data_IF_194648759473
#
_entry.id   IF_194648759473
#
_cell.length_a   1.000
_cell.length_b   1.000
_cell.length_c   1.000
_cell.angle_alpha   90.00
_cell.angle_beta   90.00
_cell.angle_gamma   90.00
#
_symmetry.space_group_name_H-M   'P 1'
#
loop_
_entity.id
_entity.type
_entity.pdbx_description
1 polymer ?
#
# COMPACT_ATOMS: atom_id res chain seq x y z
N UNK A 1 1.20 13.19 -9.12
CA UNK A 1 0.57 14.49 -7.79
C UNK A 1 -0.58 13.44 -7.27
N UNK A 2 -0.28 12.73 -5.88
CA UNK A 2 -1.29 11.95 -5.05
C UNK A 2 -2.16 13.16 -4.18
N UNK A 3 -3.73 13.28 -5.30
CA UNK A 3 -4.64 14.62 -4.06
C UNK A 3 -5.46 13.96 -3.81
N UNK A 4 -5.51 14.32 -2.18
CA UNK A 4 -6.11 13.96 -1.07
C UNK A 4 -7.22 13.13 -1.37
N UNK A 5 -6.67 12.03 -0.45
CA UNK A 5 -7.60 10.73 0.25
C UNK A 5 -8.34 11.73 0.74
N UNK A 6 -10.11 11.13 0.54
CA UNK A 6 -11.11 11.48 1.61
C UNK A 6 -11.41 10.71 1.98
N UNK A 7 -10.74 10.30 3.37
CA UNK A 7 -12.01 9.49 4.21
C UNK A 7 -13.52 9.61 4.16
N UNK A 8 -14.13 8.46 3.67
CA UNK A 8 -15.62 8.19 4.32
C UNK A 8 -15.88 7.24 4.48
N UNK A 9 -17.28 6.91 5.25
CA UNK A 9 -17.07 5.71 6.61
C UNK A 9 -16.78 4.66 5.65
N UNK A 10 -16.49 4.51 4.58
CA UNK A 10 -16.34 2.96 3.48
C UNK A 10 -14.68 2.62 4.13
N UNK A 11 -14.87 1.36 4.06
CA UNK A 11 -13.97 0.38 4.90
C UNK A 11 -13.10 0.07 3.28
N UNK A 12 -13.41 1.21 2.59
CA UNK A 12 -12.54 0.58 1.10
C UNK A 12 -11.86 1.94 0.37
N UNK A 13 -10.78 1.76 0.29
CA UNK A 13 -9.76 3.12 -0.84
C UNK A 13 -10.45 3.29 -1.79
N UNK A 14 -10.65 4.83 -1.79
CA UNK A 14 -11.36 5.67 -2.49
C UNK A 14 -10.45 6.29 -3.65
N UNK A 15 -10.33 6.46 -4.70
CA UNK A 15 -9.13 7.12 -5.84
C UNK A 15 -9.77 8.28 -6.00
N UNK A 16 -9.05 9.42 -6.63
CA UNK A 16 -9.45 10.44 -7.22
C UNK A 16 -10.53 10.50 -8.35
N UNK A 17 -10.66 8.85 -9.12
CA UNK A 17 -11.49 8.89 -9.98
C UNK A 17 -13.02 8.71 -9.33
N UNK A 18 -12.74 8.40 -8.32
CA UNK A 18 -14.28 7.44 -7.35
C UNK A 18 -14.20 5.90 -7.38
N UNK A 19 -13.22 5.32 -8.11
CA UNK A 19 -13.12 3.99 -7.79
C UNK A 19 -13.00 3.31 -6.84
N UNK A 20 -13.68 2.42 -5.89
CA UNK A 20 -13.44 1.94 -4.77
C UNK A 20 -12.73 0.79 -4.72
N UNK A 21 -11.73 0.52 -4.12
CA UNK A 21 -10.77 -1.26 -4.01
C UNK A 21 -10.73 -1.71 -2.58
N UNK A 22 -10.87 -2.89 -2.63
CA UNK A 22 -10.60 -3.11 -1.31
C UNK A 22 -9.11 -4.67 -1.63
N UNK A 23 -8.77 -4.71 -2.55
CA UNK A 23 -7.95 -5.64 -2.92
C UNK A 23 -6.58 -4.76 -3.57
N UNK A 24 -5.24 -4.87 -3.18
CA UNK A 24 -4.19 -4.89 -3.82
C UNK A 24 -3.88 -5.47 -4.41
N UNK A 25 -2.80 -5.46 -4.97
CA UNK A 25 -1.18 -6.13 -5.58
C UNK A 25 -0.86 -4.64 -5.36
N UNK A 26 0.84 -4.95 -4.64
CA UNK A 26 1.84 -3.86 -4.53
C UNK A 26 2.85 -4.24 -4.76
N UNK A 27 3.93 -3.50 -5.51
CA UNK A 27 5.02 -3.97 -6.00
C UNK A 27 6.12 -2.81 -5.86
N UNK A 28 7.06 -3.18 -5.10
CA UNK A 28 8.03 -2.32 -5.05
C UNK A 28 9.39 -2.69 -4.18
N UNK A 29 10.09 -2.14 -3.58
CA UNK A 29 11.99 -2.58 -2.67
C UNK A 29 11.14 -2.34 -1.09
N UNK A 30 11.79 -2.98 -0.28
CA UNK A 30 11.50 -3.16 0.93
C UNK A 30 12.29 -1.84 1.50
N UNK A 31 12.01 -0.99 2.55
CA UNK A 31 12.97 -0.26 3.00
C UNK A 31 13.28 -0.13 4.23
N UNK A 32 11.71 -1.04 4.90
CA UNK A 32 11.78 -0.69 6.45
C UNK A 32 11.56 -2.34 6.71
N UNK A 33 11.93 -2.90 7.44
CA UNK A 33 11.39 -4.20 8.34
C UNK A 33 10.84 -4.08 9.75
N UNK A 34 10.04 -4.27 10.41
CA UNK A 34 9.41 -4.71 11.85
C UNK A 34 8.75 -5.60 11.86
N UNK A 35 8.65 -6.25 13.31
CA UNK A 35 7.69 -7.22 13.76
C UNK A 35 7.13 -7.23 14.92
N UNK A 36 5.65 -7.45 14.89
CA UNK A 36 4.76 -7.79 16.18
C UNK A 36 4.72 -8.71 16.04
N UNK A 37 4.92 -9.12 17.36
CA UNK A 37 4.52 -10.79 17.58
C UNK A 37 4.60 -11.49 16.65
N UNK A 38 3.96 -12.62 16.12
CA UNK A 38 3.66 -13.26 14.74
C UNK A 38 3.99 -12.75 13.39
N UNK A 39 3.08 -11.20 13.09
CA UNK A 39 3.43 -10.98 12.15
C UNK A 39 4.45 -10.02 11.75
N UNK A 40 4.73 -9.70 10.31
CA UNK A 40 5.60 -9.07 9.89
C UNK A 40 5.21 -7.91 9.37
N UNK A 41 5.86 -6.63 9.47
CA UNK A 41 5.67 -5.35 8.59
C UNK A 41 6.36 -4.96 8.31
N UNK A 42 6.18 -4.88 6.77
CA UNK A 42 7.51 -4.21 5.68
C UNK A 42 6.46 -3.23 5.29
N UNK A 43 7.68 -1.71 5.40
CA UNK A 43 7.81 -0.72 4.37
C UNK A 43 7.78 -0.70 2.59
N UNK A 44 6.99 -0.34 1.86
CA UNK A 44 7.33 -0.74 0.64
C UNK A 44 7.04 1.18 -0.13
N UNK A 45 8.64 0.71 -0.77
CA UNK A 45 8.58 2.24 -1.88
C UNK A 45 8.87 1.51 -3.20
N UNK A 46 7.77 2.13 -4.39
CA UNK A 46 7.99 2.24 -5.94
C UNK A 46 8.65 3.43 -6.22
N UNK A 47 9.36 4.14 -5.38
CA UNK A 47 9.27 5.16 -5.78
C UNK A 47 8.62 6.22 -6.47
N UNK A 48 7.11 6.04 -6.42
CA UNK A 48 6.55 7.08 -7.02
C UNK A 48 5.41 7.95 -5.99
N UNK A 49 5.56 7.90 -4.92
CA UNK A 49 5.16 8.33 -3.86
C UNK A 49 5.37 7.85 -2.46
N UNK A 50 4.54 8.09 -1.36
CA UNK A 50 4.07 8.15 -0.26
C UNK A 50 4.71 6.23 -0.23
N UNK A 51 5.69 5.83 1.10
CA UNK A 51 5.48 4.78 1.59
C UNK A 51 4.15 3.73 1.58
N UNK A 52 4.14 2.45 1.02
CA UNK A 52 3.15 1.63 1.66
C UNK A 52 3.43 0.95 2.85
N UNK A 53 2.55 0.50 4.01
CA UNK A 53 3.01 -0.48 5.37
C UNK A 53 2.55 -1.92 4.95
N UNK A 54 2.89 -2.67 4.62
CA UNK A 54 2.11 -4.14 4.21
C UNK A 54 2.50 -4.93 5.74
N UNK A 55 1.10 -5.57 6.35
CA UNK A 55 1.71 -6.23 6.77
C UNK A 55 1.13 -8.14 6.71
N UNK A 56 2.27 -9.15 7.01
CA UNK A 56 1.61 -10.57 6.31
C UNK A 56 2.43 -11.20 7.98
N UNK A 57 2.03 -12.93 7.89
CA UNK A 57 2.25 -13.53 8.61
C UNK A 57 3.25 -14.29 8.20
N UNK A 58 4.38 -14.35 8.10
CA UNK A 58 5.11 -15.60 6.98
C UNK A 58 4.87 -17.33 7.81
N UNK A 59 4.23 -17.71 6.20
CA UNK A 59 4.25 -19.38 6.79
C UNK A 59 5.83 -20.12 7.20
N UNK A 60 5.71 -21.17 7.80
CA UNK A 60 6.91 -21.72 8.30
C UNK A 60 8.02 -21.96 7.25
N UNK A 61 7.58 -22.14 6.17
CA UNK A 61 8.99 -21.80 4.99
C UNK A 61 8.80 -20.82 4.01
N UNK A 62 8.45 -19.55 4.19
CA UNK A 62 8.33 -18.91 3.74
C UNK A 62 9.13 -17.88 4.64
N UNK A 63 10.38 -16.81 3.19
CA UNK A 63 11.26 -16.29 3.73
C UNK A 63 10.99 -14.76 4.13
N UNK A 64 11.30 -14.43 5.03
CA UNK A 64 11.30 -13.02 5.24
C UNK A 64 12.13 -12.28 4.34
N UNK A 65 11.63 -11.10 3.79
CA UNK A 65 12.51 -10.17 2.94
C UNK A 65 13.05 -9.72 3.46
N UNK A 66 14.69 -9.45 2.75
CA UNK A 66 15.70 -8.62 3.18
C UNK A 66 15.52 -7.19 3.05
N UNK A 67 15.63 -6.05 3.25
CA UNK A 67 15.81 -4.71 3.08
C UNK A 67 16.84 -4.36 1.64
N UNK A 68 15.90 -3.55 0.99
CA UNK A 68 16.13 -3.40 -0.51
C UNK A 68 15.73 -4.61 -1.24
N UNK A 69 15.51 -5.68 -1.10
CA UNK A 69 14.66 -6.47 -1.83
C UNK A 69 13.54 -6.35 -2.08
N UNK A 70 13.42 -6.62 -3.68
CA UNK A 70 11.64 -6.22 -4.23
C UNK A 70 10.89 -7.43 -4.29
N UNK A 71 9.59 -7.08 -4.14
CA UNK A 71 8.87 -7.84 -3.36
C UNK A 71 7.18 -7.66 -4.42
N UNK A 72 6.50 -8.71 -4.51
CA UNK A 72 5.35 -8.29 -4.85
C UNK A 72 4.65 -8.68 -3.68
N UNK A 73 3.31 -7.69 -3.18
CA UNK A 73 2.13 -8.19 -2.64
C UNK A 73 0.69 -8.18 -2.67
N UNK A 74 -0.02 -8.92 -2.39
CA UNK A 74 -1.01 -9.24 -2.86
C UNK A 74 -1.61 -9.48 -1.43
N UNK A 75 -3.14 -8.55 -1.28
CA UNK A 75 -4.17 -8.21 -0.11
C UNK A 75 -4.90 -7.55 -0.20
N UNK A 76 -5.50 -7.03 1.26
CA UNK A 76 -6.58 -6.34 1.46
C UNK A 76 -5.59 -5.03 1.87
N UNK A 77 -6.46 -3.83 1.29
CA UNK A 77 -6.19 -2.79 2.12
C UNK A 77 -7.29 -2.65 3.23
N UNK A 78 -7.06 -2.19 4.25
CA UNK A 78 -7.30 -1.90 5.57
C UNK A 78 -6.95 -0.72 6.17
N UNK A 79 -7.67 -0.50 6.66
CA UNK A 79 -6.81 1.47 7.91
C UNK A 79 -6.60 0.83 9.25
N UNK A 80 -5.39 1.08 9.96
CA UNK A 80 -4.73 1.39 11.33
C UNK A 80 -4.76 2.43 11.59
N UNK A 81 -4.83 2.40 12.66
CA UNK A 81 -4.20 3.37 14.23
C UNK A 81 -3.07 3.51 14.29
N UNK A 82 -2.29 4.49 13.47
CA UNK A 82 -1.31 5.20 14.23
C UNK A 82 -1.28 5.94 15.25
N UNK A 83 -0.13 6.10 16.31
CA UNK A 83 -0.11 7.65 16.99
C UNK A 83 0.35 8.75 15.99
N UNK A 84 -0.52 9.95 16.30
CA UNK A 84 -0.39 10.88 15.82
C UNK A 84 1.40 11.67 15.99
N UNK A 85 2.34 11.47 15.28
CA UNK A 85 3.44 11.87 15.02
C UNK A 85 3.58 13.16 15.94
N UNK A 86 4.48 13.41 17.09
CA UNK A 86 4.54 14.42 17.90
C UNK A 86 4.27 15.79 17.39
N UNK A 87 3.71 16.39 16.95
CA UNK A 87 4.27 17.63 16.91
C UNK A 87 4.85 18.78 18.35
N UNK A 88 5.83 19.04 17.75
CA UNK A 88 7.03 19.26 19.10
C UNK A 88 6.07 20.67 19.79
N UNK A 89 5.06 21.34 19.33
CA UNK A 89 4.08 22.17 19.79
C UNK A 89 3.17 21.85 20.17
N UNK A 90 2.30 21.24 21.39
CA UNK A 90 1.69 21.27 22.15
C UNK A 90 1.55 20.47 23.40
N UNK A 91 1.59 21.17 24.32
CA UNK A 91 1.23 21.01 25.63
C UNK A 91 -0.35 21.05 25.44
N UNK A 92 -0.83 19.86 26.23
CA UNK A 92 -2.21 19.52 26.17
C UNK A 92 -3.44 19.29 25.10
N UNK A 93 -3.08 17.94 24.30
CA UNK A 93 -4.21 18.04 23.35
C UNK A 93 -4.66 16.48 23.29
N UNK A 94 -5.37 15.92 23.49
CA UNK A 94 -5.81 14.74 23.86
C UNK A 94 -5.28 13.83 21.99
N UNK A 95 -4.39 12.70 22.51
CA UNK A 95 -3.96 12.04 21.31
C UNK A 95 -5.26 11.33 20.38
N UNK A 96 -5.54 12.31 19.56
CA UNK A 96 -6.11 11.81 18.38
C UNK A 96 -5.40 11.30 17.64
N UNK A 97 -5.55 9.33 17.77
CA UNK A 97 -4.68 8.52 17.05
C UNK A 97 -5.57 8.81 15.28
N UNK A 98 -4.25 8.61 14.33
CA UNK A 98 -4.50 8.97 13.04
C UNK A 98 -4.83 7.63 12.68
N UNK A 99 -5.67 7.59 11.36
CA UNK A 99 -5.90 6.68 10.17
C UNK A 99 -5.18 6.50 9.23
N UNK A 100 -4.14 5.30 8.96
CA UNK A 100 -3.24 5.09 8.08
C UNK A 100 -3.78 4.16 7.15
N UNK A 101 -4.08 3.98 5.79
CA UNK A 101 -4.21 3.04 4.65
C UNK A 101 -2.92 1.69 4.76
N UNK A 102 -3.05 0.57 5.19
CA UNK A 102 -1.93 -0.46 5.31
C UNK A 102 -2.65 -1.63 4.23
N UNK A 103 -1.49 -2.22 3.90
CA UNK A 103 -1.81 -3.86 3.09
C UNK A 103 -1.77 -4.56 3.95
N UNK A 104 -3.08 -5.61 4.31
CA UNK A 104 -3.24 -6.84 4.87
C UNK A 104 -2.90 -7.84 4.17
N UNK A 105 -1.45 -7.88 3.93
CA UNK A 105 -0.70 -8.88 2.61
C UNK A 105 -1.20 -10.68 3.01
N UNK A 106 -1.67 -11.01 2.17
CA UNK A 106 -2.25 -12.38 1.91
C UNK A 106 -1.02 -13.69 1.33
N UNK A 107 -0.60 -12.76 0.30
CA UNK A 107 0.51 -13.57 -0.49
C UNK A 107 2.18 -12.28 -0.63
N UNK A 108 3.16 -12.98 -0.55
CA UNK A 108 4.16 -12.21 -0.70
C UNK A 108 5.28 -13.22 -1.84
N UNK A 109 5.68 -12.31 -2.65
CA UNK A 109 6.84 -13.25 -3.59
C UNK A 109 7.81 -12.37 -3.66
N UNK A 110 9.40 -12.76 -3.88
CA UNK A 110 10.08 -12.34 -3.75
C UNK A 110 10.59 -12.39 -5.58
N UNK A 111 11.42 -10.68 -5.36
CA UNK A 111 11.20 -10.62 -7.17
C UNK A 111 12.78 -10.41 -7.62
N UNK A 112 13.59 -11.76 -8.19
CA UNK A 112 14.25 -11.57 -8.14
C UNK A 112 15.27 -10.87 -9.43
N UNK A 113 15.77 -9.84 -9.73
CA UNK A 113 16.37 -9.16 -10.52
C UNK A 113 15.71 -8.31 -11.39
N UNK A 114 14.90 -7.56 -10.09
CA UNK A 114 13.38 -6.92 -10.32
C UNK A 114 14.49 -5.36 -10.68
N UNK A 115 15.16 -4.93 -10.04
CA UNK A 115 15.73 -3.53 -10.35
C UNK A 115 15.78 -3.49 -11.77
N UNK A 116 16.19 -3.80 -12.41
CA UNK A 116 16.18 -3.92 -13.85
C UNK A 116 14.81 -3.85 -14.70
N UNK A 117 13.77 -4.26 -14.10
CA UNK A 117 12.36 -4.25 -14.61
C UNK A 117 11.37 -3.13 -13.70
N UNK A 118 12.02 -2.60 -12.51
CA UNK A 118 11.37 -1.69 -12.29
C UNK A 118 10.95 -0.56 -12.81
N UNK A 119 11.64 -0.31 -13.68
CA UNK A 119 11.22 1.30 -14.84
C UNK A 119 10.14 0.50 -15.44
N UNK A 120 9.67 -0.76 -16.07
CA UNK A 120 8.61 -1.24 -16.79
C UNK A 120 7.56 -1.20 -16.03
N UNK A 121 7.44 -1.75 -14.81
CA UNK A 121 6.10 -1.42 -13.94
C UNK A 121 5.80 0.05 -13.83
N UNK A 122 6.53 0.87 -13.61
CA UNK A 122 6.02 2.14 -13.18
C UNK A 122 5.13 2.78 -14.99
N UNK A 123 5.27 2.17 -16.06
CA UNK A 123 5.08 2.87 -17.22
C UNK A 123 3.75 1.52 -17.12
N UNK A 124 3.95 0.28 -16.80
CA UNK A 124 2.26 -0.20 -16.63
C UNK A 124 1.14 0.26 -15.60
N UNK A 125 1.96 0.85 -15.01
CA UNK A 125 1.01 1.35 -13.66
C UNK A 125 0.65 2.91 -14.10
N UNK A 126 1.33 3.39 -15.00
CA UNK A 126 0.57 4.78 -15.45
C UNK A 126 -0.35 4.87 -16.28
N UNK A 127 -0.15 3.50 -17.19
CA UNK A 127 -0.90 2.84 -18.29
C UNK A 127 -2.36 2.76 -17.73
N UNK A 128 -2.32 1.85 -16.92
CA UNK A 128 -3.45 1.47 -16.13
C UNK A 128 -4.58 2.81 -15.64
N UNK A 129 -3.30 3.72 -14.87
CA UNK A 129 -4.25 5.10 -14.34
C UNK A 129 -4.67 6.44 -15.68
N UNK A 130 -3.70 5.99 -16.46
CA UNK A 130 -4.25 7.01 -17.45
C UNK A 130 -5.34 6.91 -18.51
N UNK A 131 -5.59 5.39 -18.93
CA UNK A 131 -6.17 4.95 -19.85
C UNK A 131 -7.16 3.84 -19.48
N UNK A 132 -7.12 3.11 -18.96
CA UNK A 132 -7.91 2.09 -18.03
C UNK A 132 -8.95 2.67 -17.02
N UNK A 133 -8.30 3.26 -15.71
CA UNK A 133 -9.24 4.11 -14.86
C UNK A 133 -10.13 5.19 -15.06
N UNK A 134 -9.63 5.72 -16.25
CA UNK A 134 -10.60 6.92 -17.20
C UNK A 134 -12.07 6.09 -17.76
N UNK A 135 -11.62 4.75 -18.42
CA UNK A 135 -12.70 4.07 -18.89
C UNK A 135 -13.38 3.23 -17.94
N UNK A 136 -12.92 2.47 -17.24
CA UNK A 136 -14.05 1.92 -16.39
C UNK A 136 -14.83 3.17 -15.43
N UNK A 137 -14.32 4.17 -15.32
CA UNK A 137 -15.29 5.18 -14.69
C UNK A 137 -16.54 5.59 -15.65
N UNK A 138 -15.98 5.76 -16.81
CA UNK A 138 -17.04 5.94 -17.88
C UNK A 138 -17.82 4.60 -18.21
N UNK A 139 -17.59 3.70 -18.28
CA UNK A 139 -18.51 2.91 -18.11
C UNK A 139 -19.38 2.39 -17.10
N UNK A 140 -19.22 3.02 -16.01
CA UNK A 140 -19.75 2.67 -14.92
C UNK A 140 -19.52 1.42 -13.91
N UNK A 141 -18.36 1.07 -14.80
CA UNK A 141 -18.40 -0.23 -13.84
C UNK A 141 -17.18 0.16 -12.62
N UNK A 142 -17.53 -0.49 -11.37
CA UNK A 142 -16.73 -0.54 -10.20
C UNK A 142 -15.96 -1.71 -10.54
N UNK A 143 -14.49 -1.99 -10.28
CA UNK A 143 -13.76 -2.88 -10.16
C UNK A 143 -14.14 -3.99 -9.17
N UNK A 144 -14.97 -4.37 -9.23
CA UNK A 144 -15.62 -5.48 -7.66
C UNK A 144 -15.56 -6.70 -7.71
N UNK A 145 -14.32 -7.25 -8.35
CA UNK A 145 -13.86 -8.70 -8.27
C UNK A 145 -12.75 -8.85 -8.70
#
# INVERSE_FOLDING_TARGET
MLSTLTTTESKRLKTSHGLEFKLAWVQGHVVSIGQEGSSVELTISDGSGPTLTACFRPALDQPVPELGQYVLLVGRLCQRRVPAARSQDDEAASKKRRKEWQLAAQKLKLLGGAARRAELWKQEVLMLHETIYPTLVQRGLTPTQ
#
